data_IF_103995483078
#
_entry.id   IF_103995483078
#
_cell.length_a   1.000
_cell.length_b   1.000
_cell.length_c   1.000
_cell.angle_alpha   90.00
_cell.angle_beta   90.00
_cell.angle_gamma   90.00
#
_symmetry.space_group_name_H-M   'P 1'
#
loop_
_entity.id
_entity.type
_entity.pdbx_description
1 polymer ?
#
# COMPACT_ATOMS: atom_id res chain seq x y z
N UNK A 1 20.97 4.86 -7.86
CA UNK A 1 20.34 3.79 -6.58
C UNK A 1 19.65 5.18 -5.92
N UNK A 2 18.43 5.71 -5.56
CA UNK A 2 18.55 6.86 -4.58
C UNK A 2 18.10 6.45 -3.32
N UNK A 3 18.93 7.58 -2.73
CA UNK A 3 19.10 7.22 -1.27
C UNK A 3 17.96 7.58 0.00
N UNK A 4 17.92 7.80 1.23
CA UNK A 4 17.48 7.66 2.19
C UNK A 4 16.63 9.15 2.12
N UNK A 5 15.55 9.32 1.94
CA UNK A 5 14.73 10.92 1.61
C UNK A 5 14.90 12.04 0.46
N UNK A 6 15.62 11.09 -0.26
CA UNK A 6 15.27 11.27 -2.04
C UNK A 6 13.72 11.91 -2.68
N UNK A 7 13.59 13.04 -2.76
CA UNK A 7 12.23 13.44 -3.28
C UNK A 7 11.73 12.06 -4.36
N UNK A 8 12.38 11.46 -5.13
CA UNK A 8 12.22 11.16 -6.42
C UNK A 8 11.09 9.53 -5.63
N UNK A 9 12.07 9.29 -4.73
CA UNK A 9 11.94 7.52 -3.92
C UNK A 9 10.86 8.12 -3.09
N UNK A 10 9.89 8.87 -2.87
CA UNK A 10 8.66 9.81 -2.26
C UNK A 10 7.68 9.00 -2.84
N UNK A 11 6.76 8.08 -2.60
CA UNK A 11 5.57 7.22 -3.21
C UNK A 11 4.21 7.34 -2.48
N UNK A 12 3.13 7.09 -3.33
CA UNK A 12 2.02 7.32 -2.91
C UNK A 12 1.49 6.35 -3.00
N UNK A 13 0.76 5.41 -2.39
CA UNK A 13 -0.19 4.13 -2.60
C UNK A 13 -1.67 4.36 -2.07
N UNK A 14 -2.24 4.14 -3.34
CA UNK A 14 -2.98 4.68 -3.13
C UNK A 14 -4.37 2.56 -3.33
N UNK A 15 -5.04 2.88 -2.10
CA UNK A 15 -6.06 1.04 -2.29
C UNK A 15 -7.14 1.02 -3.19
N UNK A 16 -6.40 0.48 -4.68
CA UNK A 16 -7.69 -0.04 -6.05
C UNK A 16 -8.94 -0.46 -5.00
N UNK A 17 -8.42 -1.89 -4.63
CA UNK A 17 -9.72 -2.35 -3.89
C UNK A 17 -9.52 -3.62 -3.07
N UNK A 18 -10.36 -4.48 -1.79
CA UNK A 18 -9.85 -5.25 -1.57
C UNK A 18 -8.73 -6.17 -1.49
N UNK A 19 -8.64 -6.91 -0.87
CA UNK A 19 -7.19 -7.76 -1.13
C UNK A 19 -5.92 -7.24 -0.78
N UNK A 20 -5.60 -5.86 -0.19
CA UNK A 20 -4.25 -5.44 -0.48
C UNK A 20 -4.20 -4.84 -1.91
N UNK A 21 -4.67 -4.66 -2.61
CA UNK A 21 -4.40 -4.35 -4.25
C UNK A 21 -4.66 -2.71 -3.91
N UNK A 22 -3.28 -2.54 -4.88
CA UNK A 22 -2.91 -1.08 -4.61
C UNK A 22 -2.56 -0.12 -5.65
N UNK A 23 -2.47 0.48 -6.18
CA UNK A 23 -1.65 1.72 -7.04
C UNK A 23 -0.64 2.06 -6.38
N UNK A 24 0.55 2.48 -6.97
CA UNK A 24 1.57 2.74 -6.59
C UNK A 24 2.41 3.86 -7.79
N UNK A 25 2.49 5.69 -7.01
CA UNK A 25 2.62 6.61 -7.79
C UNK A 25 3.91 7.15 -7.53
N UNK A 26 4.78 7.59 -8.29
CA UNK A 26 5.72 9.03 -7.38
C UNK A 26 5.24 9.46 -7.34
N UNK A 27 5.38 10.37 -5.73
CA UNK A 27 4.63 11.48 -5.39
C UNK A 27 5.53 13.05 -6.18
N UNK A 28 7.00 12.77 -6.53
CA UNK A 28 7.27 13.57 -7.11
C UNK A 28 6.78 13.92 -9.05
N UNK A 29 6.78 12.77 -9.41
CA UNK A 29 6.68 12.57 -10.84
C UNK A 29 5.27 12.62 -11.26
N UNK A 30 4.49 11.98 -10.24
CA UNK A 30 3.12 11.76 -10.63
C UNK A 30 3.21 10.53 -11.43
N UNK A 31 4.04 9.86 -11.69
CA UNK A 31 4.09 8.68 -12.35
C UNK A 31 3.45 7.18 -11.79
N UNK A 32 2.73 6.56 -12.06
CA UNK A 32 2.35 5.02 -11.61
C UNK A 32 3.63 4.03 -12.14
N UNK A 33 3.80 3.35 -11.24
CA UNK A 33 4.10 1.95 -11.48
C UNK A 33 3.78 1.37 -12.01
N UNK A 34 3.52 0.58 -13.56
CA UNK A 34 3.30 -0.73 -13.97
C UNK A 34 4.10 -1.16 -14.80
N UNK A 35 3.48 -2.45 -15.24
CA UNK A 35 4.25 -3.50 -15.69
C UNK A 35 3.72 -3.88 -16.89
N UNK A 36 4.56 -3.81 -18.17
CA UNK A 36 4.33 -4.53 -19.22
C UNK A 36 3.74 -6.06 -19.86
N UNK A 37 3.52 -6.00 -20.85
CA UNK A 37 3.06 -7.52 -21.32
C UNK A 37 4.74 -8.42 -21.47
N UNK A 38 6.01 -7.51 -20.96
CA UNK A 38 7.40 -7.98 -21.31
C UNK A 38 7.62 -8.42 -19.82
N UNK A 39 6.97 -7.99 -18.95
CA UNK A 39 7.32 -8.07 -17.45
C UNK A 39 8.20 -6.75 -16.86
N UNK A 40 8.20 -5.68 -18.17
CA UNK A 40 9.20 -4.67 -17.68
C UNK A 40 8.50 -3.52 -16.89
N UNK A 41 8.84 -3.27 -15.64
CA UNK A 41 8.97 -1.96 -15.01
C UNK A 41 8.47 -0.69 -15.53
N UNK A 42 7.79 -0.35 -16.06
CA UNK A 42 7.42 1.28 -16.99
C UNK A 42 6.74 1.88 -15.84
N UNK A 43 6.92 3.36 -15.68
CA UNK A 43 6.25 4.39 -15.38
C UNK A 43 4.92 5.15 -16.46
N UNK A 44 4.01 5.31 -16.02
CA UNK A 44 2.73 5.92 -16.95
C UNK A 44 2.21 6.86 -16.40
N UNK A 45 1.28 7.99 -16.57
CA UNK A 45 0.81 9.30 -16.34
C UNK A 45 -0.82 9.07 -15.91
N UNK A 46 -1.22 7.95 -16.66
CA UNK A 46 -2.76 7.44 -16.79
C UNK A 46 -2.33 5.79 -16.04
N UNK A 47 -2.38 5.68 -14.89
CA UNK A 47 -2.68 4.34 -13.71
C UNK A 47 -3.85 3.36 -13.50
N UNK A 48 -4.80 3.58 -14.39
CA UNK A 48 -5.98 3.43 -14.39
C UNK A 48 -6.17 1.81 -14.78
N UNK A 49 -5.30 1.43 -15.50
CA UNK A 49 -5.31 -0.23 -16.16
C UNK A 49 -4.86 -1.01 -15.12
N UNK A 50 -5.15 -2.28 -15.06
CA UNK A 50 -4.99 -3.38 -14.16
C UNK A 50 -3.51 -3.73 -14.39
N UNK A 51 -2.37 -3.29 -15.24
CA UNK A 51 -1.08 -3.39 -15.13
C UNK A 51 -0.46 -2.36 -14.35
N UNK A 52 -1.21 -1.30 -13.39
CA UNK A 52 -0.82 -0.56 -12.56
C UNK A 52 -1.10 -0.91 -11.33
N UNK A 53 -2.26 -2.31 -11.42
CA UNK A 53 -2.41 -2.52 -9.92
C UNK A 53 -1.37 -3.84 -9.34
N UNK A 54 -0.94 -3.56 -7.78
CA UNK A 54 -0.08 -5.05 -7.94
C UNK A 54 -0.96 -5.14 -6.18
N UNK A 55 -1.04 -6.64 -6.02
CA UNK A 55 -0.95 -7.15 -4.69
C UNK A 55 -0.08 -6.88 -3.89
N UNK A 56 0.03 -6.59 -2.51
CA UNK A 56 0.87 -7.07 -1.46
C UNK A 56 0.53 -7.70 -0.96
N UNK A 57 1.93 -8.30 -0.51
CA UNK A 57 1.82 -9.83 -0.02
C UNK A 57 2.73 -9.73 1.13
N UNK A 58 2.18 -9.83 2.10
CA UNK A 58 3.55 -10.37 3.68
C UNK A 58 3.78 -11.49 3.39
N UNK A 59 5.27 -11.74 3.39
CA UNK A 59 5.77 -13.08 3.00
C UNK A 59 5.97 -14.20 4.38
N UNK A 60 6.40 -14.94 4.35
CA UNK A 60 6.46 -16.00 5.44
C UNK A 60 7.60 -15.73 5.98
N UNK A 61 8.48 -14.67 5.66
CA UNK A 61 9.81 -14.18 6.14
C UNK A 61 9.57 -12.85 6.34
N UNK A 62 8.46 -12.20 6.90
CA UNK A 62 8.09 -10.87 6.89
C UNK A 62 8.38 -9.63 6.17
N UNK A 63 9.05 -10.34 4.82
CA UNK A 63 9.06 -9.05 3.93
C UNK A 63 7.77 -8.76 3.34
N UNK A 64 7.82 -7.70 2.52
CA UNK A 64 7.02 -7.70 1.69
C UNK A 64 6.90 -8.30 0.22
N UNK A 65 6.20 -8.17 -0.66
CA UNK A 65 6.05 -8.45 -1.97
C UNK A 65 5.22 -7.97 -2.96
N UNK A 66 5.01 -7.37 -4.02
CA UNK A 66 4.03 -6.81 -5.19
C UNK A 66 3.79 -7.42 -6.05
N UNK A 67 2.84 -8.65 -5.86
CA UNK A 67 2.76 -9.18 -7.15
C UNK A 67 1.80 -8.16 -8.52
N UNK A 68 2.01 -8.40 -9.84
CA UNK A 68 0.92 -7.45 -10.44
C UNK A 68 -0.34 -8.54 -10.54
N UNK A 69 -1.07 -7.44 -10.58
CA UNK A 69 -2.54 -7.85 -10.59
C UNK A 69 -3.37 -8.76 -12.23
N UNK A 70 -2.24 -7.96 -13.20
CA UNK A 70 -2.53 -8.12 -14.44
C UNK A 70 -1.79 -9.58 -14.93
N UNK A 71 -0.56 -9.20 -14.48
CA UNK A 71 0.21 -10.68 -15.18
C UNK A 71 0.48 -11.40 -13.70
N UNK A 72 -0.29 -12.51 -13.45
CA UNK A 72 -0.69 -13.42 -12.09
C UNK A 72 1.27 -14.01 -12.19
N UNK A 73 1.80 -14.49 -10.65
CA UNK A 73 3.15 -14.73 -10.70
C UNK A 73 4.01 -14.11 -11.36
N UNK A 74 3.91 -13.22 -11.47
CA UNK A 74 5.26 -11.83 -12.05
C UNK A 74 5.51 -10.97 -11.20
N UNK A 75 6.54 -10.23 -10.01
CA UNK A 75 6.54 -9.55 -9.23
C UNK A 75 7.05 -8.18 -9.67
N UNK A 76 7.36 -6.95 -8.71
CA UNK A 76 7.84 -5.95 -8.79
C UNK A 76 9.30 -6.47 -8.42
N UNK A 77 10.52 -6.11 -9.23
CA UNK A 77 11.77 -6.59 -8.51
C UNK A 77 13.15 -5.73 -9.01
N UNK A 78 13.95 -6.10 -8.50
CA UNK A 78 15.04 -4.89 -8.51
C UNK A 78 16.62 -5.94 -8.28
N UNK A 79 17.41 -6.07 -9.25
CA UNK A 79 18.94 -6.59 -8.87
C UNK A 79 19.42 -6.17 -7.99
N UNK A 80 20.61 -6.68 -7.63
CA UNK A 80 21.46 -6.03 -6.08
C UNK A 80 22.02 -4.66 -6.57
N UNK A 81 22.26 -4.40 -8.01
CA UNK A 81 22.57 -2.95 -8.42
C UNK A 81 21.65 -2.20 -8.49
N UNK A 82 20.92 -2.39 -7.81
CA UNK A 82 19.07 -1.37 -7.99
C UNK A 82 18.38 -1.25 -9.32
N UNK A 83 18.89 -2.40 -10.90
CA UNK A 83 18.25 -2.33 -11.51
C UNK A 83 16.79 -3.32 -11.96
N UNK A 84 15.84 -2.39 -12.42
CA UNK A 84 14.19 -3.03 -12.32
C UNK A 84 14.71 -4.81 -13.47
N UNK A 85 13.80 -5.56 -12.85
CA UNK A 85 14.09 -7.53 -13.46
C UNK A 85 13.12 -7.46 -13.68
N UNK A 86 13.28 -8.22 -14.87
CA UNK A 86 12.09 -8.44 -15.88
C UNK A 86 10.87 -9.41 -15.10
N UNK A 87 9.78 -9.01 -14.95
CA UNK A 87 8.57 -9.89 -14.41
C UNK A 87 8.46 -11.17 -14.55
N UNK A 88 8.53 -12.06 -15.58
CA UNK A 88 8.94 -12.86 -16.15
C UNK A 88 10.05 -14.07 -15.40
N UNK A 89 10.98 -13.10 -14.85
CA UNK A 89 12.11 -14.27 -14.22
C UNK A 89 11.83 -14.25 -13.08
N UNK A 90 10.91 -13.43 -12.04
CA UNK A 90 10.73 -13.47 -11.16
C UNK A 90 10.08 -14.74 -10.27
N UNK A 91 10.29 -14.56 -9.12
CA UNK A 91 9.84 -15.69 -8.32
C UNK A 91 9.94 -15.12 -7.21
N UNK A 92 8.73 -15.45 -5.91
CA UNK A 92 8.08 -15.69 -4.54
C UNK A 92 9.60 -15.78 -3.51
N UNK A 93 10.50 -16.73 -3.74
CA UNK A 93 11.28 -16.85 -2.71
C UNK A 93 12.95 -16.05 -2.69
N UNK A 94 12.90 -15.53 -4.31
CA UNK A 94 13.72 -14.75 -4.61
C UNK A 94 14.11 -12.99 -4.21
N UNK A 95 15.33 -12.64 -3.10
CA UNK A 95 15.41 -11.53 -2.42
C UNK A 95 15.03 -10.36 -3.21
N UNK A 96 15.05 -10.67 -4.43
CA UNK A 96 15.09 -9.39 -5.49
C UNK A 96 13.56 -8.66 -5.72
N UNK A 97 12.68 -9.47 -4.98
CA UNK A 97 11.39 -9.18 -5.45
C UNK A 97 10.82 -9.33 -3.39
N UNK A 98 11.89 -9.10 -2.66
CA UNK A 98 11.30 -9.19 -1.22
C UNK A 98 12.19 -7.06 -0.92
N UNK A 99 10.91 -6.73 -0.23
CA UNK A 99 11.10 -5.13 0.23
C UNK A 99 10.43 -4.51 1.33
N UNK A 100 10.87 -3.67 2.02
CA UNK A 100 10.47 -3.54 3.32
C UNK A 100 9.91 -1.71 3.02
N UNK A 101 8.46 -1.63 4.03
CA UNK A 101 7.97 -0.31 3.66
C UNK A 101 8.71 0.69 5.02
N UNK A 102 9.02 1.81 4.43
CA UNK A 102 9.66 2.66 5.20
C UNK A 102 8.94 3.99 5.27
N UNK A 103 9.18 4.31 6.41
CA UNK A 103 8.39 6.12 6.76
C UNK A 103 9.37 7.05 6.04
N UNK A 104 8.29 7.95 5.36
CA UNK A 104 8.97 9.09 4.80
C UNK A 104 10.33 10.06 5.67
N UNK A 105 11.43 10.15 5.28
CA UNK A 105 12.48 11.01 6.08
C UNK A 105 11.43 12.22 7.06
N UNK A 106 12.04 12.66 7.85
CA UNK A 106 11.08 13.88 8.60
C UNK A 106 9.73 13.71 8.78
N UNK A 107 9.34 12.62 8.84
CA UNK A 107 7.74 11.98 9.63
C UNK A 107 7.82 12.01 11.27
N UNK A 108 9.64 11.47 11.58
CA UNK A 108 9.22 11.75 12.98
C UNK A 108 9.51 12.64 14.06
N UNK A 109 8.67 14.21 13.88
CA UNK A 109 8.69 14.80 14.61
C UNK A 109 7.50 15.27 14.76
N UNK A 110 5.95 15.14 13.91
CA UNK A 110 5.09 15.76 13.95
C UNK A 110 3.95 14.86 14.84
N UNK A 111 3.93 13.56 15.12
CA UNK A 111 3.36 12.50 15.90
C UNK A 111 3.97 12.74 17.08
N UNK A 112 4.37 13.37 18.08
CA UNK A 112 3.82 13.87 19.06
C UNK A 112 2.63 13.06 19.80
N UNK A 113 2.47 12.19 20.44
CA UNK A 113 1.37 11.32 20.71
C UNK A 113 0.35 12.60 20.96
N UNK A 114 -0.78 13.17 20.06
CA UNK A 114 -1.85 13.30 20.14
C UNK A 114 -2.63 12.59 21.17
N UNK A 115 -3.39 13.51 22.38
CA UNK A 115 -3.47 12.73 23.01
C UNK A 115 -4.46 12.16 22.53
N UNK A 116 -5.65 11.06 22.69
CA UNK A 116 -7.07 10.30 21.81
C UNK A 116 -7.72 11.46 22.79
N UNK A 117 -8.12 12.54 22.42
CA UNK A 117 -9.55 12.67 22.39
C UNK A 117 -11.09 12.34 22.65
N UNK A 118 -11.08 11.90 23.80
CA UNK A 118 -12.74 11.05 24.12
C UNK A 118 -13.61 12.03 24.01
N UNK A 119 -14.31 12.08 22.61
CA UNK A 119 -15.18 12.80 22.83
C UNK A 119 -16.58 12.40 23.60
N UNK A 120 -16.66 12.96 24.84
CA UNK A 120 -17.71 12.68 25.75
C UNK A 120 -19.09 13.36 25.38
N UNK A 121 -20.05 11.93 24.61
CA UNK A 121 -21.06 12.13 24.18
C UNK A 121 -21.75 12.36 25.64
N UNK A 122 -22.61 13.42 25.71
CA UNK A 122 -23.30 13.22 26.97
C UNK A 122 -24.30 12.44 27.15
N UNK A 123 -24.29 11.22 27.89
CA UNK A 123 -25.22 9.76 27.81
C UNK A 123 -26.51 10.37 27.86
N UNK A 124 -27.22 11.04 27.14
CA UNK A 124 -28.43 11.06 27.23
C UNK A 124 -28.85 10.11 27.60
N UNK A 125 -29.41 10.33 28.78
CA UNK A 125 -30.39 8.99 29.76
C UNK A 125 -31.30 8.62 28.83
N UNK A 126 -31.62 7.43 29.06
CA UNK A 126 -32.36 6.71 28.46
C UNK A 126 -33.51 7.24 29.06
N UNK A 127 -34.44 7.33 27.97
CA UNK A 127 -35.93 7.76 28.89
C UNK A 127 -36.61 6.64 29.00
N UNK A 128 -36.85 6.02 30.60
CA UNK A 128 -37.27 4.96 30.66
C UNK A 128 -38.71 4.17 29.91
N UNK A 129 -38.70 3.18 29.37
CA UNK A 129 -39.24 2.49 28.32
C UNK A 129 -40.33 2.07 29.52
N UNK A 130 -41.47 2.97 29.39
CA UNK A 130 -43.13 2.56 29.98
C UNK A 130 -43.34 1.18 29.12
N UNK A 131 -43.37 0.22 30.36
CA UNK A 131 -43.91 -1.02 30.75
C UNK A 131 -45.47 -0.61 30.29
N UNK A 132 -45.92 -1.14 28.76
CA UNK A 132 -47.58 -1.34 29.00
C UNK A 132 -47.60 -2.65 29.84
N UNK A 133 -48.32 -2.60 31.30
CA UNK A 133 -49.22 -3.69 31.47
C UNK A 133 -50.12 -4.03 30.73
N UNK A 134 -50.40 -4.89 30.10
CA UNK A 134 -51.65 -5.73 29.72
C UNK A 134 -52.27 -6.26 30.53
N UNK A 135 -53.42 -5.22 30.94
CA UNK A 135 -54.37 -6.00 31.44
C UNK A 135 -55.40 -6.74 31.18
N UNK A 136 -55.67 -8.29 31.52
CA UNK A 136 -56.67 -9.10 30.76
C UNK A 136 -58.06 -8.41 29.95
#
# INVERSE_FOLDING_TARGET
MAEDGDAHAKLIVETDTFGSRVRIKGAETGYYICMNKRGKLIGKKNGQGKDCVFTEIVLENNYTALQNAKYEGWYMAFTRKGRPRKGSKTRQHQREVHFMKRLPKGHQASEQHRPFEFINYPFNRRTKRTRYTGER
#
